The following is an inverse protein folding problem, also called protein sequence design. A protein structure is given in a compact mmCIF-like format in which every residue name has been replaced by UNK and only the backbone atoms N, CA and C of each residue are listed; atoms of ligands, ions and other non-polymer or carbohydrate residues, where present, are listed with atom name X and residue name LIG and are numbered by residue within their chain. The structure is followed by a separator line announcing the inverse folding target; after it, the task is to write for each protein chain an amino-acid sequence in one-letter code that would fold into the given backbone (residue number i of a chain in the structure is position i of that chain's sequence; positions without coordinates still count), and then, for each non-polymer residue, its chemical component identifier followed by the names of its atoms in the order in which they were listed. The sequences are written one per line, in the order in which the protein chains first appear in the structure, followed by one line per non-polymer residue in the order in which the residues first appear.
data_IF_478378173653
#
_entry.id   IF_478378173653
#
_cell.length_a   1.000
_cell.length_b   1.000
_cell.length_c   1.000
_cell.angle_alpha   90.00
_cell.angle_beta   90.00
_cell.angle_gamma   90.00
#
_symmetry.space_group_name_H-M   'P 1'
#
loop_
_entity.id
_entity.type
_entity.pdbx_description
1 polymer ?
#
# COMPACT_ATOMS: atom_id res chain seq x y z
N UNK A 1 24.63 6.82 -15.66
CA UNK A 1 23.58 7.36 -14.47
C UNK A 1 23.09 9.03 -14.91
N UNK A 2 21.76 9.32 -14.76
CA UNK A 2 21.96 10.40 -14.92
C UNK A 2 21.62 11.43 -13.33
N UNK A 3 22.48 11.42 -12.80
CA UNK A 3 22.57 12.58 -11.59
C UNK A 3 21.57 13.75 -11.77
N UNK A 4 19.77 13.54 -11.54
CA UNK A 4 19.74 14.85 -11.49
C UNK A 4 18.79 15.49 -10.49
N UNK A 5 20.02 15.91 -9.26
CA UNK A 5 19.44 16.13 -7.80
C UNK A 5 18.02 16.65 -7.61
N UNK A 6 17.89 17.70 -8.91
CA UNK A 6 16.57 18.43 -8.72
C UNK A 6 15.13 18.01 -8.01
N UNK A 7 15.04 16.44 -8.19
CA UNK A 7 14.17 16.05 -7.74
C UNK A 7 14.00 15.42 -6.43
N UNK A 8 15.36 14.99 -6.14
CA UNK A 8 16.15 13.99 -4.97
C UNK A 8 15.03 14.86 -3.72
N UNK A 9 14.88 15.62 -3.70
CA UNK A 9 14.53 16.15 -2.25
C UNK A 9 13.00 16.53 -1.96
N UNK A 10 12.31 16.56 -3.07
CA UNK A 10 10.97 16.18 -3.23
C UNK A 10 10.05 14.44 -3.31
N UNK A 11 11.91 13.90 -3.73
CA UNK A 11 11.28 11.73 -3.62
C UNK A 11 11.64 11.61 -2.09
N UNK A 12 12.26 12.29 -1.94
CA UNK A 12 12.56 11.79 -0.19
C UNK A 12 11.38 12.49 0.81
N UNK A 13 11.06 13.80 0.66
CA UNK A 13 9.94 14.05 1.39
C UNK A 13 8.93 12.90 0.96
N UNK A 14 8.09 12.67 -0.26
CA UNK A 14 6.91 12.55 -0.37
C UNK A 14 7.28 11.07 -0.02
N UNK A 15 8.16 10.31 -0.24
CA UNK A 15 8.42 9.07 0.37
C UNK A 15 8.83 9.04 1.71
N UNK A 16 8.95 9.67 2.84
CA UNK A 16 9.36 9.70 4.12
C UNK A 16 7.71 10.21 4.72
N UNK A 17 6.92 10.67 4.06
CA UNK A 17 5.17 11.19 4.33
C UNK A 17 4.88 9.94 4.44
N UNK A 18 4.89 8.96 3.46
CA UNK A 18 4.12 7.70 3.60
C UNK A 18 4.38 6.42 4.23
N UNK A 19 5.44 6.47 4.30
CA UNK A 19 6.70 5.75 5.72
C UNK A 19 6.42 6.11 7.50
N UNK A 20 6.10 7.22 7.27
CA UNK A 20 5.30 7.89 8.84
C UNK A 20 4.32 7.77 9.01
N UNK A 21 3.28 7.51 7.97
CA UNK A 21 2.06 7.07 8.58
C UNK A 21 1.50 5.50 8.97
N UNK A 22 2.29 4.72 8.64
CA UNK A 22 2.55 3.16 8.51
C UNK A 22 3.67 2.68 9.74
N UNK A 23 5.18 3.61 9.95
CA UNK A 23 6.20 3.06 10.46
C UNK A 23 7.21 2.40 9.56
N UNK A 24 8.47 2.49 10.24
CA UNK A 24 9.61 1.85 9.73
C UNK A 24 10.07 0.73 9.41
N UNK A 25 8.99 -0.43 9.83
CA UNK A 25 9.20 -1.68 9.84
C UNK A 25 8.32 -2.14 8.14
N UNK A 26 8.00 -1.35 7.48
CA UNK A 26 7.61 -2.06 6.16
C UNK A 26 7.84 -0.92 5.15
N UNK A 27 7.27 -1.91 3.75
CA UNK A 27 7.92 -1.60 2.57
C UNK A 27 6.79 -1.41 1.53
N UNK A 28 7.12 -1.71 0.26
CA UNK A 28 5.81 -1.01 -0.29
C UNK A 28 4.85 -2.34 -0.63
N UNK A 29 3.69 -2.20 -0.84
CA UNK A 29 2.71 -1.06 -1.10
C UNK A 29 2.44 -0.32 0.51
N UNK A 30 2.37 0.68 0.50
CA UNK A 30 1.34 1.64 1.57
C UNK A 30 0.27 2.31 0.91
N UNK A 31 -1.48 1.90 1.47
CA UNK A 31 -2.20 2.60 1.23
C UNK A 31 -2.90 3.85 2.55
N UNK A 32 -3.21 4.99 2.23
CA UNK A 32 -4.42 5.91 3.04
C UNK A 32 -5.30 5.90 2.90
N UNK A 33 -5.89 5.95 3.50
CA UNK A 33 -7.83 5.65 3.38
C UNK A 33 -8.18 6.53 5.05
N UNK A 34 -8.85 7.53 4.76
CA UNK A 34 -9.21 8.38 5.70
C UNK A 34 -7.62 9.00 6.68
N UNK A 35 -8.06 8.84 7.89
CA UNK A 35 -7.00 8.99 9.07
C UNK A 35 -6.09 7.63 9.12
N UNK A 36 -6.54 6.83 8.12
CA UNK A 36 -5.58 5.47 8.64
C UNK A 36 -4.68 4.90 7.40
N UNK A 37 -3.64 4.58 7.94
CA UNK A 37 -2.49 3.73 6.74
C UNK A 37 -1.84 2.42 6.98
N UNK A 38 -1.86 2.43 5.78
CA UNK A 38 -1.84 0.17 6.05
C UNK A 38 -0.37 -0.17 4.89
N UNK A 39 0.20 -0.92 5.75
CA UNK A 39 1.41 -1.79 4.35
C UNK A 39 0.05 -3.03 3.74
N UNK A 40 0.01 -2.88 2.30
CA UNK A 40 -1.34 -3.20 1.57
C UNK A 40 -2.18 -2.54 1.01
N UNK A 41 -2.81 -2.84 0.54
CA UNK A 41 -3.52 -4.64 0.41
C UNK A 41 -2.10 -5.25 -0.77
N UNK A 42 -1.40 -6.70 -0.31
CA UNK A 42 -0.80 -7.09 -0.95
C UNK A 42 -0.99 -7.92 -2.31
N UNK A 43 -0.55 -7.69 -3.56
CA UNK A 43 -1.58 -8.53 -4.39
C UNK A 43 -0.83 -8.31 -5.38
N UNK A 44 -0.34 -10.19 -5.79
CA UNK A 44 0.19 -10.51 -7.64
C UNK A 44 -0.33 -10.39 -8.42
N UNK A 45 -1.94 -9.65 -8.66
CA UNK A 45 -2.27 -9.56 -9.78
C UNK A 45 -3.12 -8.39 -9.49
N UNK A 46 -3.88 -7.81 -10.85
CA UNK A 46 -4.46 -6.82 -10.66
C UNK A 46 -6.30 -7.49 -10.69
N UNK A 47 -6.82 -6.93 -9.56
CA UNK A 47 -8.22 -7.46 -9.86
C UNK A 47 -8.67 -6.35 -10.61
N UNK A 48 -9.90 -6.93 -11.56
CA UNK A 48 -10.60 -5.99 -12.47
C UNK A 48 -12.38 -6.01 -12.36
N UNK A 49 -13.07 -4.92 -13.33
CA UNK A 49 -14.34 -4.84 -12.36
C UNK A 49 -15.10 -4.90 -10.83
N UNK A 50 -15.99 -5.38 -11.17
CA UNK A 50 -16.86 -5.72 -9.95
C UNK A 50 -15.64 -6.44 -9.40
N UNK A 51 -14.84 -7.01 -9.45
CA UNK A 51 -14.22 -7.87 -7.78
C UNK A 51 -13.16 -6.87 -7.60
N UNK A 52 -12.51 -5.72 -8.32
CA UNK A 52 -11.81 -4.44 -7.68
C UNK A 52 -12.42 -3.42 -6.62
N UNK A 53 -14.04 -3.50 -6.86
CA UNK A 53 -14.84 -2.80 -5.99
C UNK A 53 -15.09 -3.55 -5.02
N UNK A 54 -15.56 -4.83 -4.71
CA UNK A 54 -15.72 -5.94 -4.16
C UNK A 54 -14.58 -5.84 -3.00
N UNK A 55 -13.62 -5.84 -3.42
CA UNK A 55 -12.06 -6.29 -2.55
C UNK A 55 -11.63 -4.83 -1.86
N UNK A 56 -11.86 -3.61 -2.92
CA UNK A 56 -11.94 -1.99 -1.54
C UNK A 56 -12.82 -2.41 -0.60
N UNK A 57 -14.27 -2.81 -0.86
CA UNK A 57 -15.50 -2.37 0.25
C UNK A 57 -14.70 -3.51 1.57
N UNK A 58 -14.86 -4.49 1.15
CA UNK A 58 -13.71 -5.37 2.05
C UNK A 58 -12.64 -4.41 2.75
N UNK A 59 -11.45 -4.46 2.08
CA UNK A 59 -10.11 -3.56 2.85
C UNK A 59 -10.70 -2.25 3.87
N UNK A 60 -12.09 -1.35 2.84
CA UNK A 60 -12.35 0.23 3.62
C UNK A 60 -12.71 -0.07 4.97
N UNK A 61 -13.92 -1.68 4.64
CA UNK A 61 -14.52 -1.76 5.95
C UNK A 61 -13.42 -2.01 6.99
N UNK A 62 -12.24 -3.01 6.81
CA UNK A 62 -11.38 -3.58 7.73
C UNK A 62 -10.56 -2.73 8.45
N UNK A 63 -10.04 -1.50 7.63
CA UNK A 63 -9.91 -0.20 8.06
C UNK A 63 -10.28 0.84 8.52
N UNK A 64 -12.13 1.05 8.32
CA UNK A 64 -12.77 1.90 9.63
C UNK A 64 -12.87 1.09 10.40
N UNK A 65 -12.51 0.07 11.42
CA UNK A 65 -12.47 -0.67 12.37
C UNK A 65 -10.45 0.06 13.27
N UNK A 66 -10.45 0.81 13.88
CA UNK A 66 -9.32 1.36 14.32
C UNK A 66 -8.83 0.30 15.44
N UNK A 67 -8.91 -0.50 15.10
CA UNK A 67 -8.48 -2.21 16.45
C UNK A 67 -8.29 -3.12 15.53
N UNK A 68 -8.21 -3.21 14.10
CA UNK A 68 -7.89 -3.80 12.76
C UNK A 68 -6.38 -3.74 12.92
N UNK A 69 -4.93 -4.45 13.21
CA UNK A 69 -3.36 -4.07 12.71
C UNK A 69 -3.29 -5.05 11.25
N UNK A 70 -3.63 -5.98 11.66
CA UNK A 70 -2.83 -7.02 10.46
C UNK A 70 -3.79 -7.87 10.27
N UNK A 71 -3.55 -8.75 8.55
CA UNK A 71 -3.99 -10.01 8.03
C UNK A 71 -3.57 -10.32 6.94
N UNK A 72 -2.71 -11.60 7.03
CA UNK A 72 -1.75 -12.32 6.32
C UNK A 72 -1.63 -13.46 6.12
N UNK A 73 -1.04 -13.84 4.50
CA UNK A 73 -1.11 -15.02 4.45
C UNK A 73 0.59 -15.62 3.86
N UNK A 74 0.84 -16.34 3.91
CA UNK A 74 2.04 -16.64 3.36
C UNK A 74 1.70 -15.97 1.45
N UNK A 75 2.95 -15.94 1.05
CA UNK A 75 2.78 -16.15 -0.52
C UNK A 75 3.21 -16.79 -1.02
N UNK A 76 2.54 -17.87 -2.28
CA UNK A 76 2.68 -18.74 -2.89
C UNK A 76 2.82 -18.78 -4.47
N UNK A 77 2.37 -17.45 -4.84
CA UNK A 77 2.58 -17.16 -6.60
C UNK A 77 3.46 -15.78 -6.85
N UNK A 78 4.09 -15.92 -7.89
CA UNK A 78 4.33 -15.19 -8.62
C UNK A 78 3.67 -13.96 -9.19
N UNK A 79 4.35 -12.63 -9.37
CA UNK A 79 3.60 -11.11 -9.69
C UNK A 79 3.31 -11.72 -11.09
N UNK A 80 1.93 -11.17 -11.44
CA UNK A 80 1.58 -11.62 -12.93
C UNK A 80 1.16 -9.52 -13.21
N UNK A 81 1.63 -8.88 -14.18
CA UNK A 81 1.89 -7.97 -14.86
C UNK A 81 0.82 -7.58 -15.91
N UNK A 82 0.09 -8.72 -15.90
CA UNK A 82 -1.22 -8.73 -17.16
C UNK A 82 -2.52 -8.16 -17.02
#
# INVERSE_FOLDING_TARGET
ESQNETYDQGLRDSTKAALSLVGDDVGTPIIAIGDSAFFGPVMTRIPRGEQAGKIWDGFAALVDFPYFYELKRSRNTDIDFS
#
